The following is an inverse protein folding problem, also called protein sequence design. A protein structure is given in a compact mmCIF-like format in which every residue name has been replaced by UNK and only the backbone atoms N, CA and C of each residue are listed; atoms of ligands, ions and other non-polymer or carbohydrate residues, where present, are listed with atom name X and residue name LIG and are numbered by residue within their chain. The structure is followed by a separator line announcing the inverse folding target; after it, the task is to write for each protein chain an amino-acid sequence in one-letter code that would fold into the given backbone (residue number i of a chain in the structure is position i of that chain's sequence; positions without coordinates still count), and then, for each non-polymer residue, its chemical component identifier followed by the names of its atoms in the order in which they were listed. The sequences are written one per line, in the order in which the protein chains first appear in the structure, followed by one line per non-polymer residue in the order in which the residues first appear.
data_IF_304814520300
#
_entry.id   IF_304814520300
#
_cell.length_a   1.000
_cell.length_b   1.000
_cell.length_c   1.000
_cell.angle_alpha   90.00
_cell.angle_beta   90.00
_cell.angle_gamma   90.00
#
_symmetry.space_group_name_H-M   'P 1'
#
loop_
_entity.id
_entity.type
_entity.pdbx_description
1 polymer ?
#
# COMPACT_ATOMS: atom_id res chain seq x y z
N UNK A 1 -39.21 53.21 28.43
CA UNK A 1 -38.43 51.53 28.38
C UNK A 1 -38.53 50.65 27.49
N UNK A 2 -36.95 50.35 27.96
CA UNK A 2 -36.86 48.76 26.78
C UNK A 2 -36.68 47.59 27.65
N UNK A 3 -36.77 46.33 26.94
CA UNK A 3 -37.19 45.31 27.80
C UNK A 3 -35.69 44.70 27.52
N UNK A 4 -35.72 43.79 29.05
CA UNK A 4 -34.29 43.19 29.43
C UNK A 4 -34.57 41.64 29.02
N UNK A 5 -34.51 41.61 28.03
CA UNK A 5 -34.18 40.25 27.47
C UNK A 5 -33.30 39.05 28.73
N UNK A 6 -34.11 37.43 29.08
CA UNK A 6 -33.41 37.06 30.02
C UNK A 6 -32.42 36.15 29.58
N UNK A 7 -32.16 35.39 28.59
CA UNK A 7 -31.89 34.19 28.32
C UNK A 7 -30.46 33.54 27.60
N UNK A 8 -29.86 34.96 27.38
CA UNK A 8 -28.09 34.41 27.18
C UNK A 8 -27.15 34.78 28.57
N UNK A 9 -27.09 33.96 29.20
CA UNK A 9 -25.94 33.93 30.17
C UNK A 9 -25.51 32.18 29.85
N UNK A 10 -24.87 32.47 28.61
CA UNK A 10 -23.73 30.94 27.95
C UNK A 10 -22.79 30.77 29.43
N UNK A 11 -22.63 29.97 29.89
CA UNK A 11 -22.21 29.96 31.77
C UNK A 11 -20.93 29.45 31.29
N UNK A 12 -19.67 30.58 31.00
CA UNK A 12 -18.15 30.48 30.78
C UNK A 12 -17.42 28.50 30.72
N UNK A 13 -18.10 28.48 32.60
CA UNK A 13 -17.49 27.13 33.47
C UNK A 13 -18.20 25.95 32.53
N UNK A 14 -19.13 26.25 31.55
CA UNK A 14 -19.73 24.88 31.01
C UNK A 14 -18.82 24.81 29.57
N UNK A 15 -18.31 26.17 28.97
CA UNK A 15 -17.92 25.88 27.72
C UNK A 15 -15.92 25.40 27.98
N UNK A 16 -15.56 25.52 29.22
CA UNK A 16 -14.29 25.33 29.38
C UNK A 16 -13.73 23.97 30.05
N UNK A 17 -14.96 23.34 30.99
CA UNK A 17 -15.03 21.86 31.22
C UNK A 17 -15.13 21.23 30.23
N UNK A 18 -16.37 21.06 29.03
CA UNK A 18 -16.59 21.11 27.65
C UNK A 18 -14.87 20.78 26.69
N UNK A 19 -14.38 22.06 26.95
CA UNK A 19 -13.11 22.27 26.29
C UNK A 19 -11.87 20.74 26.76
N UNK A 20 -11.43 20.82 28.35
CA UNK A 20 -11.18 19.79 28.68
C UNK A 20 -11.47 18.56 28.70
N UNK A 21 -12.51 18.06 28.56
CA UNK A 21 -12.94 16.54 28.29
C UNK A 21 -12.87 16.18 27.30
N UNK A 22 -13.13 17.13 26.23
CA UNK A 22 -12.53 16.90 24.49
C UNK A 22 -11.14 16.82 24.24
N UNK A 23 -10.42 17.48 24.99
CA UNK A 23 -9.15 17.77 24.78
C UNK A 23 -8.11 16.16 25.58
N UNK A 24 -8.91 15.89 26.81
CA UNK A 24 -8.86 14.56 27.83
C UNK A 24 -8.95 13.69 26.75
N UNK A 25 -10.15 13.34 26.18
CA UNK A 25 -10.37 12.29 24.99
C UNK A 25 -9.61 12.12 24.24
N UNK A 26 -9.41 13.27 23.18
CA UNK A 26 -8.25 13.46 22.23
C UNK A 26 -6.34 12.84 22.58
N UNK A 27 -6.39 13.11 23.75
CA UNK A 27 -5.13 12.86 24.47
C UNK A 27 -5.35 11.24 24.65
N UNK A 28 -6.15 10.66 24.80
CA UNK A 28 -6.19 9.25 25.46
C UNK A 28 -6.19 8.91 24.30
N UNK A 29 -6.54 8.75 22.69
CA UNK A 29 -7.27 8.17 21.74
C UNK A 29 -6.01 8.23 20.81
N UNK A 30 -5.06 9.38 20.84
CA UNK A 30 -3.73 9.72 19.90
C UNK A 30 -2.55 8.53 20.61
N UNK A 31 -2.09 8.81 21.70
CA UNK A 31 -0.77 7.61 21.65
C UNK A 31 -1.37 6.14 21.18
N UNK A 32 -2.62 5.44 21.40
CA UNK A 32 -2.97 3.89 21.11
C UNK A 32 -3.19 4.24 19.31
N UNK A 33 -3.75 5.12 19.26
CA UNK A 33 -3.49 5.54 17.43
C UNK A 33 -2.10 5.48 17.15
N UNK A 34 -1.37 6.04 17.22
CA UNK A 34 -0.01 6.01 16.62
C UNK A 34 0.58 4.78 17.21
N UNK A 35 0.47 4.18 17.90
CA UNK A 35 1.30 2.81 18.01
C UNK A 35 0.68 2.29 16.99
N UNK A 36 -0.96 2.06 17.20
CA UNK A 36 -1.56 0.80 16.18
C UNK A 36 -1.05 1.60 14.92
N UNK A 37 -0.87 2.37 14.48
CA UNK A 37 -0.75 3.06 13.13
C UNK A 37 0.67 2.11 12.74
N UNK A 38 1.75 2.56 13.75
CA UNK A 38 3.23 2.22 13.36
C UNK A 38 3.31 0.54 13.86
N UNK A 39 2.86 -0.21 13.83
CA UNK A 39 2.55 -2.02 14.28
C UNK A 39 1.84 -2.37 13.03
N UNK A 40 0.88 -1.60 12.28
CA UNK A 40 -0.09 -2.08 11.12
C UNK A 40 0.86 -1.47 10.09
N UNK A 41 1.31 -0.53 10.21
CA UNK A 41 2.47 -0.25 8.84
C UNK A 41 3.28 -1.12 8.70
N UNK A 42 4.21 -1.58 10.25
CA UNK A 42 5.16 -2.43 10.31
C UNK A 42 4.82 -4.11 9.30
N UNK A 43 3.51 -4.44 10.07
CA UNK A 43 3.06 -6.03 9.82
C UNK A 43 2.70 -5.43 8.05
N UNK A 44 2.40 -4.97 7.37
CA UNK A 44 1.96 -4.85 6.35
C UNK A 44 3.33 -4.98 5.55
N UNK A 45 4.37 -3.67 5.91
CA UNK A 45 6.11 -3.96 5.42
C UNK A 45 6.35 -5.27 5.68
N UNK A 46 6.41 -5.96 6.34
CA UNK A 46 6.96 -7.01 6.25
C UNK A 46 6.35 -8.42 6.04
N UNK A 47 5.15 -8.40 5.50
CA UNK A 47 4.94 -8.99 4.39
C UNK A 47 4.99 -8.22 3.28
N UNK A 48 5.44 -6.97 2.85
CA UNK A 48 5.77 -6.50 1.87
C UNK A 48 7.38 -7.20 1.40
N UNK A 49 7.97 -7.18 2.45
CA UNK A 49 9.78 -7.58 2.38
C UNK A 49 9.99 -9.03 1.91
N UNK A 50 8.75 -9.54 2.24
CA UNK A 50 9.04 -11.27 2.05
C UNK A 50 8.91 -11.24 0.74
N UNK A 51 7.63 -10.38 -0.24
CA UNK A 51 7.54 -10.52 -1.52
C UNK A 51 9.23 -9.91 -2.14
N UNK A 52 9.62 -9.05 -1.55
CA UNK A 52 11.17 -8.10 -2.61
C UNK A 52 11.93 -8.82 -1.90
N UNK A 53 12.05 -9.50 -1.08
CA UNK A 53 13.28 -10.54 -0.81
C UNK A 53 13.87 -11.55 -2.29
N UNK A 54 11.99 -11.59 -2.98
CA UNK A 54 12.30 -13.02 -4.16
C UNK A 54 13.56 -11.43 -4.89
N UNK A 55 12.96 -10.96 -5.39
CA UNK A 55 13.82 -9.59 -6.45
C UNK A 55 14.78 -9.70 -6.00
N UNK A 56 15.12 -9.60 -4.75
CA UNK A 56 16.92 -9.39 -4.65
C UNK A 56 17.57 -10.64 -4.43
N UNK A 57 16.99 -11.74 -4.29
CA UNK A 57 17.52 -12.92 -4.23
C UNK A 57 17.33 -13.61 -5.95
N UNK A 58 16.65 -13.11 -6.68
CA UNK A 58 16.41 -13.91 -7.69
C UNK A 58 17.23 -13.42 -9.26
N UNK A 59 16.80 -11.85 -8.56
CA UNK A 59 17.07 -10.39 -9.85
C UNK A 59 17.97 -9.71 -9.30
N UNK A 60 18.96 -9.99 -8.47
CA UNK A 60 20.28 -8.88 -7.80
C UNK A 60 19.90 -7.26 -7.10
N UNK A 61 18.23 -6.99 -7.17
CA UNK A 61 18.05 -6.08 -6.97
C UNK A 61 18.62 -5.36 -5.86
N UNK A 62 19.54 -4.12 -5.66
CA UNK A 62 20.26 -3.76 -4.65
C UNK A 62 19.72 -3.14 -3.46
N UNK A 63 19.73 -3.02 -2.56
CA UNK A 63 19.10 -2.75 -1.02
C UNK A 63 18.43 -1.40 -1.49
N UNK A 64 19.55 -0.55 -2.03
CA UNK A 64 18.64 0.92 -2.03
C UNK A 64 17.04 1.27 -3.12
N UNK A 65 16.93 0.27 -4.57
CA UNK A 65 15.92 0.40 -4.79
C UNK A 65 15.01 -0.44 -4.45
N UNK A 66 14.80 -1.79 -3.36
CA UNK A 66 14.07 -1.87 -2.18
C UNK A 66 13.77 -0.95 -1.17
N UNK A 67 14.55 -0.45 -0.71
CA UNK A 67 14.18 0.81 0.25
C UNK A 67 13.21 1.82 -1.05
N UNK A 68 13.60 2.37 -1.54
CA UNK A 68 12.66 2.90 -2.58
C UNK A 68 11.34 2.28 -2.96
N UNK A 69 11.11 0.96 -3.58
CA UNK A 69 10.09 0.01 -3.64
C UNK A 69 9.02 0.36 -2.14
N UNK A 70 9.71 0.23 -0.73
CA UNK A 70 8.99 0.28 -0.10
C UNK A 70 8.72 1.44 0.31
N UNK A 71 9.39 2.79 0.25
CA UNK A 71 8.63 3.83 0.62
C UNK A 71 7.40 4.28 -0.65
N UNK A 72 7.87 3.97 -1.84
CA UNK A 72 6.35 4.31 -2.55
C UNK A 72 5.20 3.46 -1.87
N UNK A 73 5.39 2.33 -1.72
CA UNK A 73 3.95 1.24 -1.72
C UNK A 73 3.75 2.07 0.07
N UNK A 74 4.48 2.64 0.79
CA UNK A 74 3.79 3.38 1.83
C UNK A 74 2.14 4.39 2.16
N UNK A 75 2.43 5.12 1.19
CA UNK A 75 1.14 5.56 0.98
C UNK A 75 -0.47 4.30 1.01
N UNK A 76 -0.02 3.55 -0.10
CA UNK A 76 -1.21 2.76 -0.31
C UNK A 76 -1.49 1.75 1.30
N UNK A 77 -0.36 1.46 1.62
CA UNK A 77 -0.59 0.86 2.88
C UNK A 77 -1.75 1.42 3.95
N UNK A 78 -1.40 2.99 4.15
CA UNK A 78 -1.65 4.08 5.01
C UNK A 78 -3.09 3.95 4.67
N UNK A 79 -3.75 3.57 3.51
CA UNK A 79 -5.14 3.49 3.50
C UNK A 79 -6.04 2.79 4.43
N UNK A 80 -5.20 1.87 4.21
CA UNK A 80 -5.57 0.34 5.38
C UNK A 80 -5.51 0.83 6.85
N UNK A 81 -4.00 1.36 7.03
CA UNK A 81 -3.51 0.88 8.28
C UNK A 81 -4.13 2.42 9.52
N UNK A 82 -4.31 3.08 8.82
CA UNK A 82 -5.48 4.31 9.55
C UNK A 82 -6.25 4.11 10.21
N UNK A 83 -7.76 3.60 8.79
CA UNK A 83 -8.99 3.49 9.58
C UNK A 83 -8.75 1.99 10.51
N UNK A 84 -7.97 1.14 10.70
CA UNK A 84 -7.81 -0.03 11.28
C UNK A 84 -7.14 1.04 13.09
N UNK A 85 -5.99 1.76 12.58
CA UNK A 85 -5.78 2.10 13.68
C UNK A 85 -5.99 3.16 14.68
N UNK A 86 -7.31 3.61 13.79
CA UNK A 86 -8.43 4.50 14.09
C UNK A 86 -9.33 3.62 15.33
N UNK A 87 -9.37 2.68 14.56
CA UNK A 87 -10.28 1.63 15.75
C UNK A 87 -9.76 1.29 16.80
N UNK A 88 -8.15 1.16 17.11
CA UNK A 88 -7.63 0.75 17.70
C UNK A 88 -7.40 1.27 18.65
N UNK A 89 -6.83 2.98 18.62
CA UNK A 89 -7.07 3.99 19.16
C UNK A 89 -8.20 3.84 20.22
N UNK A 90 -9.46 4.15 19.59
CA UNK A 90 -10.48 4.03 20.19
C UNK A 90 -10.75 3.71 21.22
N UNK A 91 -10.93 1.61 20.67
CA UNK A 91 -10.98 0.53 21.68
C UNK A 91 -10.03 0.69 22.57
N UNK A 92 -8.65 0.68 22.30
CA UNK A 92 -8.17 0.59 23.32
C UNK A 92 -8.04 2.07 24.66
N UNK A 93 -8.34 3.14 24.23
CA UNK A 93 -8.27 4.36 25.02
C UNK A 93 -9.84 4.39 25.84
N UNK A 94 -11.18 4.07 25.66
CA UNK A 94 -12.01 3.69 26.01
C UNK A 94 -12.27 2.36 26.89
N UNK A 95 -11.70 1.72 26.66
CA UNK A 95 -11.00 0.37 27.72
C UNK A 95 -10.34 0.45 28.47
N UNK A 96 -9.46 1.46 28.28
CA UNK A 96 -8.83 2.29 29.50
C UNK A 96 -9.36 2.95 30.75
N UNK A 97 -10.08 3.87 29.59
CA UNK A 97 -11.07 4.85 30.83
C UNK A 97 -11.96 4.06 31.28
N UNK A 98 -12.61 3.31 31.12
CA UNK A 98 -14.00 2.14 31.37
C UNK A 98 -13.07 1.07 32.72
N UNK A 99 -11.67 0.67 32.20
CA UNK A 99 -11.39 -0.11 33.19
C UNK A 99 -10.84 0.99 34.66
N UNK A 100 -10.61 1.94 34.46
CA UNK A 100 -9.84 3.47 35.48
C UNK A 100 -11.23 3.31 36.14
N UNK A 101 -12.88 3.12 35.51
CA UNK A 101 -13.80 3.62 36.43
C UNK A 101 -14.04 4.83 35.95
N UNK A 102 -12.82 5.81 34.65
CA UNK A 102 -13.80 7.12 34.41
C UNK A 102 -14.71 7.52 33.80
N UNK A 103 -15.20 6.18 33.05
CA UNK A 103 -16.55 6.61 32.84
C UNK A 103 -17.74 6.26 33.31
N UNK A 104 -17.47 5.29 34.39
CA UNK A 104 -18.80 5.89 35.68
C UNK A 104 -18.64 6.86 36.49
N UNK A 105 -17.11 7.65 36.73
CA UNK A 105 -17.27 8.49 37.16
C UNK A 105 -18.22 9.73 36.51
N UNK A 106 -18.18 9.53 35.11
CA UNK A 106 -18.14 10.72 34.54
C UNK A 106 -19.76 10.43 34.43
N UNK A 107 -20.90 9.52 34.04
CA UNK A 107 -21.64 9.30 34.38
C UNK A 107 -22.94 9.59 35.78
N UNK A 108 -21.97 9.41 36.46
CA UNK A 108 -22.11 10.06 38.26
C UNK A 108 -22.54 11.27 38.38
N UNK A 109 -21.55 11.80 37.78
CA UNK A 109 -21.12 13.37 37.78
C UNK A 109 -22.42 13.63 36.78
N UNK A 110 -23.57 12.98 36.28
CA UNK A 110 -24.16 13.57 35.20
C UNK A 110 -23.90 13.45 33.64
N UNK A 111 -22.97 13.19 33.23
CA UNK A 111 -22.30 13.61 32.01
C UNK A 111 -23.05 12.37 31.32
N UNK A 112 -23.48 13.00 29.82
CA UNK A 112 -24.52 11.62 29.11
C UNK A 112 -22.87 11.08 28.41
N UNK A 113 -23.00 9.97 28.22
CA UNK A 113 -22.34 9.09 27.65
C UNK A 113 -21.77 9.57 26.02
N UNK A 114 -23.16 9.78 25.47
CA UNK A 114 -23.20 10.13 23.67
C UNK A 114 -22.52 11.48 23.78
N UNK A 115 -21.95 12.27 24.74
CA UNK A 115 -20.80 13.29 24.88
C UNK A 115 -19.82 13.18 24.44
N UNK A 116 -19.23 12.21 24.83
CA UNK A 116 -18.00 11.71 24.38
C UNK A 116 -17.66 10.87 23.01
N UNK A 117 -19.10 10.61 22.43
CA UNK A 117 -18.74 10.50 20.88
C UNK A 117 -18.44 12.22 20.01
N UNK A 118 -18.74 13.26 20.93
CA UNK A 118 -18.05 14.37 20.08
C UNK A 118 -16.82 14.24 19.65
N UNK A 119 -15.96 14.23 20.29
CA UNK A 119 -14.35 14.48 20.40
C UNK A 119 -13.69 13.36 19.63
N UNK A 120 -14.60 12.12 19.69
CA UNK A 120 -14.16 10.96 18.79
C UNK A 120 -14.48 11.02 17.52
N UNK A 121 -15.56 11.74 17.11
CA UNK A 121 -16.33 12.07 15.77
C UNK A 121 -15.35 13.15 15.29
N UNK A 122 -14.64 13.93 15.79
CA UNK A 122 -13.88 15.41 15.03
C UNK A 122 -12.74 14.24 15.00
N UNK A 123 -12.09 13.51 15.70
CA UNK A 123 -10.67 12.32 15.31
C UNK A 123 -11.02 11.63 14.56
N UNK A 124 -11.62 10.66 14.12
CA UNK A 124 -12.30 10.20 12.89
C UNK A 124 -12.67 10.80 11.68
N UNK A 125 -13.35 11.87 12.07
CA UNK A 125 -13.41 12.81 10.73
C UNK A 125 -11.93 13.82 9.93
N UNK A 126 -11.17 13.81 10.86
CA UNK A 126 -9.58 14.52 10.84
C UNK A 126 -8.61 13.30 10.04
N UNK A 127 -9.30 11.89 10.37
CA UNK A 127 -8.25 10.57 9.67
C UNK A 127 -8.81 10.70 8.68
N UNK A 128 -10.44 10.09 8.86
CA UNK A 128 -11.11 10.39 7.29
C UNK A 128 -10.71 11.19 6.45
N UNK A 129 -10.08 12.85 6.32
CA UNK A 129 -9.86 13.53 5.75
C UNK A 129 -8.23 13.33 5.41
N UNK A 130 -7.12 12.88 6.26
CA UNK A 130 -5.89 12.61 5.72
C UNK A 130 -5.98 11.35 4.78
N UNK A 131 -7.02 10.34 5.33
CA UNK A 131 -6.98 9.25 4.50
C UNK A 131 -7.70 9.51 2.67
N UNK A 132 -8.68 10.11 2.86
CA UNK A 132 -9.47 10.62 1.87
C UNK A 132 -7.97 11.46 0.96
N UNK A 133 -7.62 12.52 1.55
CA UNK A 133 -5.81 13.00 0.90
C UNK A 133 -5.32 12.05 0.37
N UNK A 134 -5.04 10.98 1.12
CA UNK A 134 -3.56 10.17 0.25
C UNK A 134 -4.05 8.99 -0.82
N UNK A 135 -5.42 8.68 -0.54
CA UNK A 135 -5.86 8.29 -1.20
C UNK A 135 -6.04 8.97 -2.78
N UNK A 136 -6.84 10.44 -2.74
CA UNK A 136 -6.73 11.03 -3.68
C UNK A 136 -5.13 11.65 -4.70
N UNK A 137 -4.46 11.82 -4.09
CA UNK A 137 -3.34 12.64 -4.19
C UNK A 137 -1.72 11.67 -3.83
N UNK A 138 -1.79 10.92 -3.05
CA UNK A 138 -0.11 10.16 -2.14
C UNK A 138 -0.36 9.24 -3.47
N UNK A 139 -1.22 7.99 -2.95
CA UNK A 139 -1.53 6.76 -3.71
C UNK A 139 -1.43 6.89 -5.29
N UNK A 140 -1.67 7.61 -6.19
CA UNK A 140 -1.30 7.33 -7.42
C UNK A 140 -0.08 8.21 -7.59
N UNK A 141 0.17 9.24 -6.82
CA UNK A 141 1.95 9.87 -7.37
C UNK A 141 3.03 8.11 -7.10
N UNK A 142 2.58 7.53 -5.66
CA UNK A 142 3.51 6.66 -5.43
C UNK A 142 3.36 5.23 -6.58
N UNK A 143 2.31 5.64 -6.80
CA UNK A 143 2.10 4.25 -7.84
C UNK A 143 2.82 4.67 -8.89
N UNK A 144 2.94 6.14 -9.73
CA UNK A 144 3.07 6.08 -10.44
C UNK A 144 4.76 6.13 -10.33
N UNK A 145 5.44 6.57 -9.20
CA UNK A 145 6.68 6.55 -9.03
C UNK A 145 7.30 4.77 -8.94
N UNK A 146 6.97 4.14 -8.37
CA UNK A 146 6.54 2.57 -8.46
C UNK A 146 6.79 2.12 -9.96
N UNK A 147 5.97 2.32 -10.21
CA UNK A 147 5.66 1.45 -12.03
C UNK A 147 6.96 2.18 -12.37
N UNK A 148 7.15 3.57 -12.71
CA UNK A 148 8.67 3.86 -13.32
C UNK A 148 9.73 3.80 -12.57
N UNK A 149 10.18 2.83 -11.04
CA UNK A 149 11.09 2.43 -10.72
C UNK A 149 11.01 0.86 -10.85
N UNK A 150 10.09 0.41 -11.32
CA UNK A 150 10.08 -1.11 -11.64
C UNK A 150 10.63 -1.08 -12.93
N UNK A 151 10.08 -0.27 -13.72
CA UNK A 151 10.76 -0.25 -15.51
C UNK A 151 12.13 -0.36 -15.42
N UNK A 152 12.80 0.87 -14.73
CA UNK A 152 14.21 1.02 -14.45
C UNK A 152 14.76 -0.38 -14.06
N UNK A 153 14.31 -0.61 -13.11
CA UNK A 153 15.29 -1.64 -12.63
C UNK A 153 15.10 -2.94 -13.38
N UNK A 154 14.00 -3.18 -14.47
CA UNK A 154 13.74 -4.21 -15.35
C UNK A 154 15.01 -4.16 -16.41
N UNK A 155 14.94 -2.60 -16.93
CA UNK A 155 15.49 -2.30 -18.35
C UNK A 155 17.15 -1.76 -17.69
N UNK A 156 17.33 -1.78 -16.78
CA UNK A 156 18.94 -1.62 -16.14
C UNK A 156 19.20 -3.06 -15.69
N UNK A 157 18.64 -4.06 -15.24
CA UNK A 157 18.72 -5.53 -15.38
C UNK A 157 19.05 -6.31 -16.63
N UNK A 158 18.24 -5.85 -18.00
CA UNK A 158 18.26 -5.91 -19.17
C UNK A 158 19.74 -5.55 -19.63
N UNK A 159 20.37 -4.13 -18.91
CA UNK A 159 21.37 -3.78 -20.12
C UNK A 159 22.85 -4.00 -19.11
N UNK A 160 22.09 -4.35 -17.92
CA UNK A 160 23.80 -4.31 -16.83
C UNK A 160 24.95 -5.53 -16.66
N UNK A 161 23.63 -7.08 -17.72
CA UNK A 161 24.40 -8.09 -17.59
C UNK A 161 23.12 -9.32 -17.62
N UNK A 162 22.90 -9.41 -18.76
CA UNK A 162 22.31 -10.73 -19.07
C UNK A 162 23.65 -11.64 -18.10
N UNK A 163 22.66 -11.97 -16.93
CA UNK A 163 22.71 -13.12 -15.95
C UNK A 163 21.26 -13.80 -16.62
N UNK A 164 21.62 -14.58 -17.62
CA UNK A 164 20.89 -15.70 -18.52
C UNK A 164 20.65 -16.70 -17.37
N UNK A 165 19.34 -17.10 -16.76
CA UNK A 165 18.81 -18.33 -16.16
C UNK A 165 16.91 -18.50 -15.24
N UNK A 166 16.62 -17.44 -16.10
CA UNK A 166 15.05 -17.80 -15.82
C UNK A 166 14.57 -18.74 -17.02
N UNK A 167 14.98 -20.14 -16.83
CA UNK A 167 13.83 -20.56 -17.75
C UNK A 167 11.92 -20.87 -17.08
N UNK A 168 11.63 -20.51 -17.78
CA UNK A 168 10.17 -20.25 -17.63
C UNK A 168 9.71 -21.80 -18.28
N UNK A 169 9.29 -23.16 -17.59
CA UNK A 169 8.86 -24.27 -17.72
C UNK A 169 7.57 -23.58 -17.74
N UNK A 170 6.54 -22.82 -17.78
CA UNK A 170 5.22 -22.50 -17.96
C UNK A 170 4.55 -23.41 -18.95
N UNK A 171 5.37 -23.33 -20.38
CA UNK A 171 4.52 -24.71 -21.42
C UNK A 171 5.34 -25.83 -21.44
N UNK A 172 4.60 -26.78 -21.32
CA UNK A 172 4.72 -28.46 -21.50
C UNK A 172 5.97 -28.73 -23.00
N UNK A 173 6.52 -28.71 -22.13
CA UNK A 173 8.14 -28.92 -23.08
C UNK A 173 9.03 -27.77 -24.14
N UNK A 174 8.32 -27.00 -24.02
CA UNK A 174 9.33 -26.06 -24.46
C UNK A 174 10.05 -25.24 -23.62
N UNK A 175 11.74 -24.23 -23.87
CA UNK A 175 11.77 -23.82 -23.37
C UNK A 175 12.37 -22.85 -24.27
N UNK A 176 11.52 -21.18 -23.42
CA UNK A 176 11.58 -19.88 -24.64
C UNK A 176 12.71 -19.36 -24.32
N UNK A 177 13.63 -19.30 -24.74
CA UNK A 177 14.71 -17.79 -24.44
C UNK A 177 14.58 -16.49 -25.60
N UNK A 178 14.69 -15.40 -24.74
CA UNK A 178 14.16 -14.12 -25.22
C UNK A 178 15.62 -13.46 -24.64
N UNK A 179 16.00 -12.89 -26.13
CA UNK A 179 17.13 -12.07 -25.23
C UNK A 179 17.28 -10.38 -25.26
N UNK A 180 15.98 -10.05 -25.41
CA UNK A 180 15.48 -8.42 -25.68
C UNK A 180 13.79 -8.35 -25.77
N UNK A 181 12.96 -7.74 -25.46
CA UNK A 181 11.75 -6.86 -25.95
C UNK A 181 11.90 -5.23 -25.52
N UNK A 182 11.50 -5.15 -27.23
CA UNK A 182 11.10 -3.50 -27.55
C UNK A 182 10.30 -2.62 -27.01
N UNK A 183 10.06 -2.18 -26.56
CA UNK A 183 9.61 -0.80 -25.56
C UNK A 183 7.96 -0.91 -25.89
N UNK A 184 7.69 -1.70 -27.30
CA UNK A 184 6.33 -1.69 -27.76
C UNK A 184 5.50 -2.62 -27.29
N UNK A 185 6.42 -3.59 -27.07
CA UNK A 185 5.92 -5.29 -27.19
C UNK A 185 5.29 -6.38 -28.24
N UNK A 186 6.22 -5.23 -29.37
CA UNK A 186 5.68 -6.38 -30.46
C UNK A 186 6.70 -7.48 -31.76
N UNK A 187 7.95 -6.58 -31.26
CA UNK A 187 8.90 -7.16 -31.59
C UNK A 187 10.18 -7.75 -30.28
N UNK A 188 10.17 -8.87 -30.35
CA UNK A 188 10.80 -9.87 -30.19
C UNK A 188 12.58 -10.09 -30.54
N UNK A 189 13.78 -9.66 -29.93
CA UNK A 189 14.94 -9.70 -30.72
C UNK A 189 15.71 -11.43 -29.85
N UNK A 190 16.30 -11.97 -30.60
CA UNK A 190 17.26 -12.77 -30.37
C UNK A 190 16.77 -14.00 -28.87
N UNK A 191 15.62 -14.46 -30.11
CA UNK A 191 14.71 -15.51 -29.86
C UNK A 191 15.24 -17.22 -29.78
N UNK A 192 15.61 -18.18 -28.78
CA UNK A 192 15.82 -19.12 -29.00
C UNK A 192 15.06 -19.97 -28.52
N UNK A 193 14.29 -21.15 -29.38
CA UNK A 193 13.25 -22.28 -29.07
C UNK A 193 13.94 -23.06 -29.00
N UNK A 194 13.95 -24.01 -27.60
CA UNK A 194 14.36 -25.41 -27.54
C UNK A 194 12.80 -26.17 -27.33
N UNK A 195 12.70 -27.09 -28.26
CA UNK A 195 11.36 -28.25 -28.49
C UNK A 195 11.92 -29.46 -28.18
N UNK A 196 11.69 -29.55 -27.01
CA UNK A 196 11.62 -31.19 -26.32
C UNK A 196 10.88 -32.32 -26.69
N UNK A 197 9.79 -31.97 -27.39
CA UNK A 197 8.26 -32.91 -27.45
C UNK A 197 8.97 -34.00 -28.34
N UNK A 198 9.91 -34.62 -29.05
CA UNK A 198 10.34 -35.74 -29.28
C UNK A 198 11.72 -36.13 -29.22
N UNK A 199 11.83 -37.60 -28.35
CA UNK A 199 12.89 -37.85 -27.65
C UNK A 199 13.84 -38.23 -28.32
N UNK A 200 14.40 -37.69 -30.05
CA UNK A 200 15.77 -37.55 -31.08
C UNK A 200 15.39 -36.85 -32.06
N UNK A 201 14.81 -35.08 -31.92
CA UNK A 201 15.59 -34.69 -32.85
C UNK A 201 15.76 -33.10 -31.81
N UNK A 202 16.89 -32.62 -31.39
CA UNK A 202 16.89 -31.51 -30.46
C UNK A 202 16.86 -30.19 -31.91
N UNK A 203 16.42 -29.47 -31.95
CA UNK A 203 15.74 -28.56 -33.22
C UNK A 203 16.47 -27.31 -32.60
N UNK A 204 17.47 -26.59 -32.56
CA UNK A 204 17.14 -25.45 -31.85
C UNK A 204 17.63 -24.65 -32.72
N UNK A 205 15.98 -23.90 -32.94
CA UNK A 205 15.88 -22.53 -33.70
C UNK A 205 16.30 -21.18 -33.91
N UNK A 206 17.37 -20.56 -33.45
CA UNK A 206 18.02 -19.63 -33.75
C UNK A 206 17.20 -18.46 -34.41
N UNK A 207 16.70 -17.30 -34.25
CA UNK A 207 16.69 -16.52 -35.08
C UNK A 207 16.64 -14.86 -34.44
N UNK A 208 17.32 -13.70 -35.35
CA UNK A 208 18.21 -12.68 -35.16
C UNK A 208 17.00 -11.95 -34.55
N UNK A 209 15.42 -12.43 -34.90
CA UNK A 209 14.52 -10.97 -34.95
C UNK A 209 12.63 -12.01 -35.05
N UNK A 210 12.18 -11.70 -33.90
CA UNK A 210 11.05 -12.56 -34.07
C UNK A 210 9.58 -11.37 -33.94
N UNK A 211 8.38 -11.25 -34.40
CA UNK A 211 7.63 -10.51 -34.32
C UNK A 211 6.30 -11.44 -33.64
N UNK A 212 5.55 -10.73 -32.76
CA UNK A 212 4.50 -11.46 -32.11
C UNK A 212 3.38 -10.55 -32.77
N UNK A 213 2.56 -11.51 -33.82
CA UNK A 213 1.54 -10.61 -33.74
C UNK A 213 -0.04 -11.33 -33.55
N UNK A 214 -0.42 -11.11 -32.55
CA UNK A 214 -1.61 -11.57 -32.19
C UNK A 214 -2.51 -11.71 -32.97
N UNK A 215 -3.37 -12.60 -33.78
CA UNK A 215 -4.48 -12.66 -34.78
C UNK A 215 -5.75 -13.41 -34.06
N UNK A 216 -7.20 -12.71 -34.23
CA UNK A 216 -7.93 -13.72 -32.99
C UNK A 216 -8.00 -15.13 -33.75
N UNK A 217 -7.82 -15.71 -32.60
CA UNK A 217 -7.82 -17.71 -32.57
C UNK A 217 -6.66 -18.39 -33.10
N UNK A 218 -5.00 -17.38 -33.38
CA UNK A 218 -3.93 -18.71 -33.57
C UNK A 218 -2.70 -17.44 -33.17
N UNK A 219 -2.13 -17.95 -32.34
CA UNK A 219 -0.89 -17.35 -31.95
C UNK A 219 0.16 -17.87 -33.14
N UNK A 220 0.70 -16.71 -33.65
CA UNK A 220 1.91 -17.04 -35.06
C UNK A 220 2.60 -16.05 -34.51
N UNK A 221 3.82 -17.16 -34.01
CA UNK A 221 5.33 -16.51 -34.11
C UNK A 221 5.77 -16.38 -35.51
N UNK A 222 5.87 -14.89 -35.95
CA UNK A 222 7.18 -14.60 -37.53
C UNK A 222 8.20 -14.92 -37.31
N UNK A 223 8.98 -15.57 -37.74
CA UNK A 223 10.61 -15.28 -36.97
C UNK A 223 11.38 -14.99 -38.49
N UNK A 224 11.90 -13.74 -38.65
CA UNK A 224 12.72 -13.81 -39.61
C UNK A 224 14.22 -13.91 -39.23
N UNK A 225 14.78 -14.78 -39.96
CA UNK A 225 15.89 -15.37 -40.38
C UNK A 225 16.79 -15.00 -41.09
#
# INVERSE_FOLDING_TARGET
MRPRLPWARVNPRRCAMVKLLDRYVLTEVGPPFLLGMGVFTFLFLMNQLVRLADLILVQGVGAWQVFKVLAYTLPSLAVFTIPMAVLLGVVVAFGRMSADSEVTALRAAGVSLYRLLGPVNLFAFVAFLFTAYTTGYLVPQGNQALKRLLYEIVREGIGGGIKQHIFNNDFAGMTIYINSTDVTGSTLLGVVIHDERRDDQLQTITARRGTIRQDPGTFRLLLHL
#
